data_IF_925272563537
#
_entry.id   IF_925272563537
#
_cell.length_a   1.000
_cell.length_b   1.000
_cell.length_c   1.000
_cell.angle_alpha   90.00
_cell.angle_beta   90.00
_cell.angle_gamma   90.00
#
_symmetry.space_group_name_H-M   'P 1'
#
loop_
_entity.id
_entity.type
_entity.pdbx_description
1 polymer ?
#
# COMPACT_ATOMS: atom_id res chain seq x y z
N UNK A 1 14.86 -9.84 -20.67
CA UNK A 1 14.06 -10.07 -19.37
C UNK A 1 12.91 -10.54 -20.13
N UNK A 2 12.07 -10.82 -21.37
CA UNK A 2 11.11 -11.72 -21.85
C UNK A 2 11.29 -13.20 -21.65
N UNK A 3 12.31 -13.94 -21.38
CA UNK A 3 12.74 -14.81 -21.00
C UNK A 3 12.71 -15.58 -19.97
N UNK A 4 13.16 -14.85 -18.43
CA UNK A 4 13.38 -15.03 -16.90
C UNK A 4 12.06 -14.75 -16.77
N UNK A 5 11.03 -14.23 -17.10
CA UNK A 5 10.12 -13.87 -16.62
C UNK A 5 8.92 -13.58 -17.65
N UNK A 6 7.97 -14.12 -17.76
CA UNK A 6 6.72 -14.35 -18.78
C UNK A 6 6.39 -13.16 -18.19
N UNK A 7 5.38 -12.49 -19.24
CA UNK A 7 4.43 -11.39 -18.66
C UNK A 7 3.63 -11.66 -18.00
N UNK A 8 3.46 -10.92 -17.11
CA UNK A 8 1.77 -11.17 -16.13
C UNK A 8 0.87 -11.62 -17.13
N UNK A 9 -0.18 -12.06 -16.44
CA UNK A 9 -1.53 -12.14 -16.78
C UNK A 9 -2.13 -10.74 -17.01
N UNK A 10 -2.92 -9.87 -17.61
CA UNK A 10 -3.48 -8.57 -17.43
C UNK A 10 -4.07 -8.46 -16.03
N UNK A 11 -3.58 -8.09 -15.17
CA UNK A 11 -3.95 -7.86 -13.75
C UNK A 11 -5.53 -7.04 -14.15
N UNK A 12 -6.21 -7.63 -13.32
CA UNK A 12 -7.46 -7.01 -13.50
C UNK A 12 -7.57 -5.26 -12.87
N UNK A 13 -7.26 -4.51 -13.82
CA UNK A 13 -7.48 -2.97 -13.61
C UNK A 13 -8.85 -2.66 -13.04
N UNK A 14 -8.35 -1.98 -11.48
CA UNK A 14 -9.69 -0.97 -11.33
C UNK A 14 -10.33 -0.30 -12.45
N UNK A 15 -11.93 0.07 -12.43
CA UNK A 15 -12.22 0.74 -13.54
C UNK A 15 -12.92 1.40 -12.46
N UNK A 16 -13.17 2.88 -12.05
CA UNK A 16 -14.29 3.90 -11.77
C UNK A 16 -15.03 3.52 -12.31
N UNK A 17 -16.42 3.75 -11.43
CA UNK A 17 -18.07 3.85 -12.62
C UNK A 17 -18.30 5.19 -12.56
N UNK A 18 -17.69 6.21 -11.20
CA UNK A 18 -17.86 7.47 -11.44
C UNK A 18 -16.38 8.22 -11.42
N UNK A 19 -16.22 9.11 -11.74
CA UNK A 19 -14.73 10.02 -11.83
C UNK A 19 -15.24 11.41 -12.24
N UNK A 20 -15.08 11.66 -10.76
CA UNK A 20 -14.96 13.56 -10.68
C UNK A 20 -13.93 14.36 -10.29
N UNK A 21 -13.99 15.47 -11.12
CA UNK A 21 -13.03 16.40 -10.70
C UNK A 21 -13.07 17.41 -10.00
N UNK A 22 -12.57 18.15 -9.28
CA UNK A 22 -12.81 19.51 -8.92
C UNK A 22 -12.37 20.50 -9.57
N UNK A 23 -12.90 21.83 -9.45
CA UNK A 23 -12.15 23.12 -10.17
C UNK A 23 -10.90 23.34 -10.27
N UNK A 24 -10.71 23.38 -8.55
CA UNK A 24 -8.92 23.09 -7.94
C UNK A 24 -8.20 22.57 -8.47
N UNK A 25 -8.71 21.33 -8.82
CA UNK A 25 -7.39 20.49 -9.53
C UNK A 25 -7.26 20.26 -11.26
N UNK A 26 -8.25 21.08 -11.77
CA UNK A 26 -8.07 21.25 -13.26
C UNK A 26 -6.87 22.63 -13.14
N UNK A 27 -6.94 23.10 -12.56
CA UNK A 27 -6.03 24.35 -12.26
C UNK A 27 -4.30 23.75 -11.89
N UNK A 28 -4.26 22.66 -11.87
CA UNK A 28 -3.04 21.80 -11.86
C UNK A 28 -2.64 21.12 -13.05
N UNK A 29 -1.46 21.21 -13.62
CA UNK A 29 -0.93 20.41 -14.62
C UNK A 29 -1.37 18.81 -15.01
N UNK A 30 -0.81 18.11 -13.59
CA UNK A 30 -1.32 16.97 -13.37
C UNK A 30 -2.91 16.55 -13.19
N UNK A 31 -3.71 17.73 -12.80
CA UNK A 31 -4.72 16.99 -12.71
C UNK A 31 -5.48 17.07 -14.56
N UNK A 32 -5.30 18.43 -14.80
CA UNK A 32 -5.63 18.05 -16.46
C UNK A 32 -4.68 17.00 -17.52
N UNK A 33 -3.83 16.03 -16.87
CA UNK A 33 -3.39 14.85 -17.63
C UNK A 33 -4.22 14.12 -16.52
N UNK A 34 -4.37 13.77 -15.59
CA UNK A 34 -5.33 12.33 -15.00
C UNK A 34 -6.58 12.53 -15.71
N UNK A 35 -7.22 14.13 -16.19
CA UNK A 35 -7.96 13.85 -16.69
C UNK A 35 -8.15 13.34 -18.20
N UNK A 36 -7.33 13.78 -18.81
CA UNK A 36 -7.28 13.56 -19.92
C UNK A 36 -6.96 11.74 -20.19
N UNK A 37 -6.50 11.60 -19.51
CA UNK A 37 -5.76 10.07 -19.31
C UNK A 37 -7.34 9.05 -19.08
N UNK A 38 -7.57 9.73 -17.74
CA UNK A 38 -9.31 8.91 -17.90
C UNK A 38 -10.13 8.87 -18.96
N UNK A 39 -10.67 10.02 -19.62
CA UNK A 39 -11.07 10.21 -21.08
C UNK A 39 -10.53 9.21 -21.54
N UNK A 40 -9.45 9.59 -22.14
CA UNK A 40 -8.67 8.38 -23.20
C UNK A 40 -8.72 7.13 -22.80
N UNK A 41 -9.17 6.37 -21.57
CA UNK A 41 -9.79 5.33 -21.64
C UNK A 41 -11.21 5.24 -21.96
N UNK A 42 -11.78 5.83 -22.10
CA UNK A 42 -13.79 5.88 -22.29
C UNK A 42 -14.23 6.23 -21.30
N UNK A 43 -13.76 7.23 -20.20
CA UNK A 43 -14.66 7.11 -18.83
C UNK A 43 -14.59 8.31 -18.46
N UNK A 44 -15.73 8.43 -18.97
CA UNK A 44 -16.67 10.21 -18.66
C UNK A 44 -16.29 10.93 -17.35
N UNK A 45 -15.39 12.14 -17.59
CA UNK A 45 -15.08 13.07 -16.08
C UNK A 45 -16.30 13.89 -15.95
N UNK A 46 -16.94 13.95 -14.56
CA UNK A 46 -17.77 15.07 -14.36
C UNK A 46 -16.74 15.75 -13.17
N UNK A 47 -17.28 17.20 -14.38
CA UNK A 47 -16.41 18.08 -13.88
C UNK A 47 -17.29 19.00 -12.28
N UNK A 48 -17.01 18.99 -11.90
CA UNK A 48 -17.76 19.39 -10.37
C UNK A 48 -17.93 21.07 -10.22
N UNK A 49 -18.86 21.67 -9.61
CA UNK A 49 -19.07 23.26 -9.57
C UNK A 49 -17.93 23.73 -8.57
N UNK A 50 -17.75 23.04 -7.71
CA UNK A 50 -17.13 23.51 -6.29
C UNK A 50 -16.13 22.47 -5.97
N UNK A 51 -15.12 23.11 -5.07
CA UNK A 51 -14.33 22.39 -4.69
C UNK A 51 -14.69 21.18 -3.22
N UNK A 52 -16.03 20.57 -3.75
CA UNK A 52 -17.08 19.70 -2.59
C UNK A 52 -17.49 18.53 -3.48
N UNK A 53 -17.04 17.44 -2.92
CA UNK A 53 -17.55 15.94 -3.37
C UNK A 53 -19.37 15.73 -3.20
N UNK A 54 -20.22 15.73 -3.86
CA UNK A 54 -21.64 15.61 -3.82
C UNK A 54 -21.79 14.21 -4.05
N UNK A 55 -23.08 13.69 -4.36
CA UNK A 55 -23.73 12.24 -4.59
C UNK A 55 -23.08 10.81 -4.21
N UNK A 56 -22.36 10.70 -2.86
CA UNK A 56 -21.42 9.88 -2.59
C UNK A 56 -22.50 9.41 -1.51
N UNK A 57 -23.31 9.57 -0.54
CA UNK A 57 -24.31 8.92 -0.26
C UNK A 57 -24.84 8.43 -0.79
N UNK A 58 -25.75 7.38 -0.43
CA UNK A 58 -27.14 6.88 -0.39
C UNK A 58 -27.58 6.85 0.22
N UNK A 59 -29.08 5.94 0.35
CA UNK A 59 -30.51 5.89 1.25
C UNK A 59 -29.72 4.89 2.71
N UNK A 60 -28.51 3.75 2.23
CA UNK A 60 -28.04 2.99 2.95
C UNK A 60 -26.54 2.98 3.53
N UNK A 61 -25.87 2.72 4.28
CA UNK A 61 -24.03 2.94 4.37
C UNK A 61 -23.71 1.71 3.39
N UNK A 62 -24.32 0.79 3.46
CA UNK A 62 -24.11 -0.05 2.12
C UNK A 62 -23.73 0.16 0.88
N UNK A 63 -24.81 1.05 1.01
CA UNK A 63 -25.18 2.03 -1.05
C UNK A 63 -23.93 2.90 -0.91
N UNK A 64 -23.65 3.65 0.17
CA UNK A 64 -22.82 5.02 0.77
C UNK A 64 -21.49 4.07 0.01
N UNK A 65 -21.16 3.21 0.72
CA UNK A 65 -20.02 2.47 0.65
C UNK A 65 -19.55 2.14 -0.70
N UNK A 66 -20.57 1.04 -1.09
CA UNK A 66 -20.45 0.56 -2.54
C UNK A 66 -20.30 2.06 -3.74
N UNK A 67 -20.86 3.09 -3.61
CA UNK A 67 -20.79 4.10 -4.37
C UNK A 67 -19.61 4.83 -4.41
N UNK A 68 -18.98 5.11 -2.93
CA UNK A 68 -17.62 5.49 -2.67
C UNK A 68 -16.40 4.63 -2.98
N UNK A 69 -16.39 3.10 -2.99
CA UNK A 69 -15.68 2.21 -3.85
C UNK A 69 -15.23 2.11 -4.79
N UNK A 70 -16.65 3.03 -5.98
CA UNK A 70 -16.08 2.87 -7.63
C UNK A 70 -16.72 4.00 -7.54
N UNK A 71 -15.99 5.58 -6.87
CA UNK A 71 -15.71 6.57 -6.82
C UNK A 71 -14.24 6.69 -7.19
N UNK A 72 -13.73 7.76 -8.21
CA UNK A 72 -12.61 8.34 -8.59
C UNK A 72 -12.47 9.72 -8.20
N UNK A 73 -11.79 10.56 -7.18
CA UNK A 73 -12.04 11.90 -7.44
C UNK A 73 -10.97 12.25 -7.31
N UNK A 74 -10.62 13.54 -8.11
CA UNK A 74 -9.47 14.45 -8.78
C UNK A 74 -9.60 15.49 -8.42
N UNK A 75 -8.67 15.27 -7.12
CA UNK A 75 -8.62 17.19 -6.33
C UNK A 75 -7.35 17.03 -5.90
N UNK A 76 -7.32 18.52 -5.23
CA UNK A 76 -6.16 19.04 -4.66
C UNK A 76 -5.32 17.93 -3.12
N UNK A 77 -4.59 17.94 -2.92
CA UNK A 77 -4.19 17.29 -1.36
C UNK A 77 -4.67 18.61 -0.57
N UNK A 78 -5.31 18.05 0.70
CA UNK A 78 -5.63 19.24 1.97
C UNK A 78 -4.12 19.60 2.40
N UNK A 79 -4.13 21.01 2.25
CA UNK A 79 -2.51 22.03 3.24
C UNK A 79 -2.19 21.08 4.39
N UNK A 80 -2.84 20.29 5.31
CA UNK A 80 -1.74 20.17 6.37
C UNK A 80 -1.57 18.85 5.83
N UNK A 81 -1.42 18.24 4.52
CA UNK A 81 -0.94 17.08 4.40
C UNK A 81 0.80 17.56 3.59
N UNK A 82 1.10 18.42 3.55
CA UNK A 82 2.13 19.34 3.12
C UNK A 82 3.05 19.17 4.11
N UNK A 83 2.76 18.96 5.32
CA UNK A 83 3.98 19.41 6.70
C UNK A 83 4.14 17.29 6.71
N UNK A 84 5.16 16.79 5.77
CA UNK A 84 5.11 15.46 6.33
C UNK A 84 5.11 15.03 7.90
N UNK A 85 4.70 14.02 8.15
CA UNK A 85 4.61 13.13 9.48
C UNK A 85 5.95 11.90 9.64
N UNK A 86 5.89 11.71 10.63
CA UNK A 86 7.10 10.14 10.87
C UNK A 86 6.44 9.06 10.64
N UNK A 87 6.87 8.53 9.85
CA UNK A 87 5.85 6.89 9.77
C UNK A 87 6.83 5.97 10.49
N UNK A 88 7.37 5.58 11.54
CA UNK A 88 7.74 4.59 11.92
C UNK A 88 7.25 3.24 11.73
N UNK A 89 7.54 2.02 12.19
CA UNK A 89 8.97 2.06 11.59
C UNK A 89 9.12 1.50 10.10
N UNK A 90 8.59 1.57 8.97
CA UNK A 90 8.35 1.67 8.00
C UNK A 90 9.26 3.20 7.36
N UNK A 91 9.32 4.06 7.21
CA UNK A 91 10.37 5.26 7.23
C UNK A 91 10.33 6.40 7.39
N UNK A 92 11.47 7.02 7.49
CA UNK A 92 11.51 8.62 7.96
C UNK A 92 10.23 9.63 8.19
N UNK A 93 9.65 9.65 6.52
CA UNK A 93 8.51 10.50 6.70
C UNK A 93 7.41 9.68 5.17
N UNK A 94 6.13 9.86 5.73
CA UNK A 94 5.02 9.76 4.77
C UNK A 94 4.92 11.06 4.18
N UNK A 95 4.76 10.94 2.81
CA UNK A 95 4.32 11.61 2.32
C UNK A 95 2.70 11.29 0.68
N UNK A 96 1.34 11.21 0.84
CA UNK A 96 0.53 11.18 0.08
C UNK A 96 0.29 11.59 -1.55
N UNK A 97 0.15 11.16 -2.08
CA UNK A 97 -0.16 10.99 -3.77
C UNK A 97 -1.67 10.46 -3.86
N UNK A 98 -2.29 9.99 -2.99
CA UNK A 98 -3.45 9.65 -2.94
C UNK A 98 -4.16 9.43 -1.51
N UNK A 99 -5.29 9.32 -1.34
CA UNK A 99 -6.26 8.83 -0.35
C UNK A 99 -7.41 8.25 -0.49
N UNK A 100 -7.51 6.71 0.41
CA UNK A 100 -8.53 6.01 -0.38
C UNK A 100 -7.86 4.76 -1.25
N UNK A 101 -8.84 3.51 -0.99
CA UNK A 101 -8.26 2.82 -2.09
C UNK A 101 -9.25 1.95 -2.74
N UNK A 102 -9.46 1.39 -3.94
CA UNK A 102 -10.61 0.63 -4.52
C UNK A 102 -10.93 -0.87 -3.65
N UNK A 103 -9.84 -1.24 -3.06
CA UNK A 103 -9.99 -2.27 -2.48
C UNK A 103 -11.09 -2.92 -1.70
N UNK A 104 -11.61 -4.05 -1.40
CA UNK A 104 -12.38 -4.57 -0.31
C UNK A 104 -11.50 -5.08 0.79
N UNK A 105 -10.60 -5.42 1.21
CA UNK A 105 -10.02 -5.78 2.57
C UNK A 105 -10.70 -5.76 3.72
N UNK A 106 -11.22 -6.57 4.32
CA UNK A 106 -12.00 -6.94 5.33
C UNK A 106 -11.25 -6.55 6.83
N UNK A 107 -9.83 -6.58 6.49
CA UNK A 107 -9.14 -6.41 8.17
C UNK A 107 -8.37 -4.48 7.51
N UNK A 108 -8.96 -3.70 6.53
CA UNK A 108 -8.28 -2.82 6.20
C UNK A 108 -8.34 -1.47 7.25
N UNK A 109 -7.09 -1.32 7.90
CA UNK A 109 -7.10 -0.38 8.73
C UNK A 109 -7.40 1.04 8.51
N UNK A 110 -7.19 1.62 7.15
CA UNK A 110 -7.89 2.33 6.77
C UNK A 110 -9.64 2.67 7.62
N UNK A 111 -10.28 1.86 7.71
CA UNK A 111 -11.97 1.92 7.91
C UNK A 111 -11.59 2.82 9.48
N UNK A 112 -10.65 2.66 9.91
CA UNK A 112 -11.04 3.60 11.42
C UNK A 112 -9.86 4.95 11.36
N UNK A 113 -9.09 5.18 10.04
CA UNK A 113 -8.44 6.42 9.88
C UNK A 113 -8.73 7.27 8.99
N UNK A 114 -9.45 6.89 8.35
CA UNK A 114 -10.27 8.14 6.85
C UNK A 114 -11.40 8.40 7.48
N UNK A 115 -12.16 9.36 7.68
CA UNK A 115 -13.73 9.95 7.93
C UNK A 115 -14.62 9.70 6.65
N UNK A 116 -15.70 9.71 6.74
CA UNK A 116 -16.54 9.86 6.19
C UNK A 116 -16.74 8.61 4.78
N UNK A 117 -17.25 8.92 3.64
CA UNK A 117 -17.08 7.69 2.77
C UNK A 117 -15.91 7.49 2.40
N UNK A 118 -15.44 6.14 1.78
CA UNK A 118 -14.16 5.74 1.65
C UNK A 118 -14.35 5.95 -0.03
N UNK A 119 -14.05 7.13 -0.13
CA UNK A 119 -13.87 7.62 -1.81
C UNK A 119 -12.29 7.58 -2.17
N UNK A 120 -11.89 6.85 -3.27
CA UNK A 120 -10.67 6.90 -3.42
C UNK A 120 -9.98 8.21 -4.12
N UNK A 121 -9.23 9.08 -3.66
CA UNK A 121 -9.15 10.62 -3.92
C UNK A 121 -7.60 10.73 -4.48
N UNK A 122 -7.34 11.33 -5.90
CA UNK A 122 -5.63 11.10 -6.63
C UNK A 122 -6.06 12.89 -6.33
N UNK A 123 -4.29 13.11 -6.24
CA UNK A 123 -3.78 14.45 -5.94
C UNK A 123 -3.71 15.12 -6.96
N UNK A 124 -4.18 16.64 -7.46
CA UNK A 124 -3.63 16.78 -8.65
C UNK A 124 -2.47 17.87 -8.86
N UNK A 125 -1.90 18.57 -7.63
CA UNK A 125 -1.51 18.88 -7.25
C UNK A 125 0.71 18.24 -6.97
N UNK A 126 0.79 17.17 -7.90
CA UNK A 126 1.78 16.11 -7.52
C UNK A 126 3.11 17.04 -7.79
N UNK A 127 3.41 17.62 -8.73
CA UNK A 127 4.53 18.41 -8.43
C UNK A 127 4.92 19.59 -7.53
N UNK A 128 3.88 19.74 -7.03
CA UNK A 128 4.16 20.73 -5.17
C UNK A 128 4.36 19.52 -4.42
N UNK A 129 4.11 18.74 -4.50
CA UNK A 129 4.02 17.45 -2.91
C UNK A 129 5.41 17.31 -3.28
N UNK A 130 5.92 16.65 -4.63
CA UNK A 130 7.55 15.82 -5.14
C UNK A 130 8.49 17.03 -5.03
N UNK A 131 7.98 18.59 -5.06
CA UNK A 131 9.47 18.96 -4.73
C UNK A 131 9.00 19.71 -3.36
N UNK A 132 8.49 19.53 -2.41
CA UNK A 132 8.35 19.98 -0.83
C UNK A 132 8.85 18.71 -0.41
N UNK A 133 9.25 17.62 -0.76
CA UNK A 133 9.71 16.43 -0.19
C UNK A 133 11.38 16.88 -0.18
N UNK A 134 11.87 18.02 -0.57
CA UNK A 134 13.38 17.98 -0.14
C UNK A 134 13.71 19.08 0.75
N UNK A 135 12.56 19.43 1.60
CA UNK A 135 12.89 20.05 2.81
C UNK A 135 12.96 18.87 3.85
N UNK A 136 12.41 18.19 3.75
CA UNK A 136 12.58 16.95 5.10
C UNK A 136 13.97 16.09 4.74
N UNK A 137 14.67 16.26 3.66
CA UNK A 137 15.91 15.21 3.18
C UNK A 137 16.92 15.54 3.99
N UNK A 138 17.29 14.08 4.61
CA UNK A 138 18.49 14.39 6.06
C UNK A 138 17.69 14.46 6.94
N UNK A 139 16.88 14.56 6.98
CA UNK A 139 16.04 15.31 8.95
C UNK A 139 15.43 14.11 9.45
N UNK A 140 15.41 12.81 8.47
CA UNK A 140 15.34 11.27 9.01
C UNK A 140 14.96 10.93 10.61
N UNK A 141 14.32 10.18 11.13
CA UNK A 141 15.05 9.84 12.37
C UNK A 141 14.70 8.02 12.91
N UNK A 142 14.27 7.49 11.42
CA UNK A 142 14.13 6.01 11.64
C UNK A 142 14.65 5.36 11.17
N UNK A 143 14.98 5.74 9.53
CA UNK A 143 16.18 4.87 9.01
C UNK A 143 17.64 5.64 8.44
N UNK A 144 17.56 7.30 8.77
CA UNK A 144 18.73 7.94 8.40
C UNK A 144 19.08 7.78 10.03
N UNK A 145 18.39 7.21 10.91
CA UNK A 145 19.69 7.12 12.41
C UNK A 145 20.17 5.47 12.52
N UNK A 146 18.69 4.70 11.81
CA UNK A 146 19.15 3.28 12.17
C UNK A 146 20.74 3.07 11.65
N UNK A 147 21.92 2.42 12.51
CA UNK A 147 22.81 1.56 11.72
C UNK A 147 22.56 0.46 11.28
N UNK A 148 21.36 -0.24 10.62
CA UNK A 148 20.58 -1.19 10.20
C UNK A 148 20.48 -0.83 8.43
N UNK A 149 19.74 0.47 8.68
CA UNK A 149 19.08 1.00 7.46
C UNK A 149 19.62 2.23 6.67
N UNK A 150 20.66 2.93 7.36
CA UNK A 150 20.96 3.95 7.08
C UNK A 150 21.36 4.00 5.71
N UNK A 151 22.21 3.07 4.69
CA UNK A 151 21.99 2.79 3.68
C UNK A 151 20.87 3.31 2.92
N UNK A 152 19.66 2.85 3.23
CA UNK A 152 18.53 3.59 2.41
C UNK A 152 18.28 4.93 2.61
N UNK A 153 18.92 5.42 2.84
CA UNK A 153 19.26 6.82 3.53
C UNK A 153 17.89 7.72 3.62
N UNK A 154 17.39 8.67 3.29
CA UNK A 154 16.37 9.27 3.98
C UNK A 154 15.11 8.76 3.52
N UNK A 155 14.28 8.14 3.92
CA UNK A 155 13.16 7.33 3.55
C UNK A 155 11.76 7.93 3.27
N UNK A 156 10.59 8.11 2.41
CA UNK A 156 9.63 8.40 2.01
C UNK A 156 8.57 7.20 1.65
N UNK A 157 7.97 6.97 2.47
CA UNK A 157 6.69 6.32 2.06
C UNK A 157 5.33 7.09 1.81
N UNK A 158 5.30 6.60 0.51
CA UNK A 158 3.89 6.79 -0.37
C UNK A 158 2.50 6.12 -0.42
N UNK A 159 2.45 5.12 0.54
CA UNK A 159 1.51 4.40 0.28
C UNK A 159 0.34 4.06 1.43
N UNK A 160 0.56 5.09 2.77
CA UNK A 160 0.38 4.97 4.10
C UNK A 160 -1.50 4.49 3.60
N UNK A 161 -1.91 5.60 2.13
CA UNK A 161 -3.29 5.84 2.63
C UNK A 161 -3.99 5.56 1.18
N UNK A 162 -3.64 4.54 0.40
CA UNK A 162 -3.62 4.21 -0.55
C UNK A 162 -2.95 2.94 -1.15
N UNK A 163 -3.41 2.79 -2.52
CA UNK A 163 -2.69 1.27 -3.13
C UNK A 163 -1.86 2.10 -4.62
N UNK A 164 -0.60 1.87 -4.30
CA UNK A 164 -0.15 2.56 -5.62
C UNK A 164 -0.64 1.75 -7.06
N UNK A 165 -0.49 1.10 -7.23
CA UNK A 165 -0.81 -0.03 -8.43
C UNK A 165 -1.90 -0.04 -9.29
N UNK A 166 -3.16 0.15 -8.20
CA UNK A 166 -4.40 0.42 -7.88
C UNK A 166 -4.82 1.59 -9.12
N UNK A 167 -3.95 2.37 -9.33
CA UNK A 167 -3.99 3.87 -9.38
C UNK A 167 -3.39 4.01 -10.70
N UNK A 168 -2.41 3.70 -10.64
CA UNK A 168 -1.02 4.10 -11.54
C UNK A 168 -1.60 4.46 -13.39
N UNK A 169 -2.35 3.57 -13.60
CA UNK A 169 -2.90 2.82 -14.54
C UNK A 169 -4.12 4.75 -15.37
N UNK A 170 -4.57 4.89 -14.27
CA UNK A 170 -5.64 6.38 -14.25
C UNK A 170 -4.59 7.62 -14.26
N UNK A 171 -3.44 7.86 -13.26
CA UNK A 171 -3.22 8.93 -12.60
C UNK A 171 -2.07 9.11 -13.58
N UNK A 172 -0.60 8.24 -13.54
CA UNK A 172 0.82 8.20 -13.85
C UNK A 172 1.36 8.97 -12.79
N UNK A 173 0.63 9.02 -11.36
CA UNK A 173 1.70 9.48 -10.23
C UNK A 173 2.86 8.89 -9.87
N UNK A 174 2.42 7.79 -9.41
CA UNK A 174 4.00 6.62 -9.22
C UNK A 174 4.82 6.46 -9.68
N UNK A 175 4.97 6.83 -11.21
CA UNK A 175 5.72 6.15 -12.69
C UNK A 175 6.51 7.93 -12.47
N UNK A 176 5.83 8.86 -12.12
CA UNK A 176 6.33 10.04 -12.28
C UNK A 176 7.23 10.56 -10.89
N UNK A 177 6.49 9.91 -9.55
CA UNK A 177 7.56 9.88 -8.47
C UNK A 177 8.38 8.85 -8.44
N UNK A 178 8.48 7.82 -9.14
CA UNK A 178 10.10 6.35 -9.15
C UNK A 178 10.87 7.97 -10.18
N UNK A 179 10.45 8.32 -11.04
CA UNK A 179 11.43 9.03 -11.71
C UNK A 179 12.09 10.67 -10.87
N UNK A 180 11.10 10.68 -10.21
CA UNK A 180 11.60 12.19 -9.57
C UNK A 180 13.18 11.85 -8.83
N UNK A 181 12.45 10.46 -7.75
CA UNK A 181 13.52 9.73 -6.66
C UNK A 181 14.80 9.37 -7.74
N UNK A 182 14.15 8.77 -8.75
CA UNK A 182 15.64 8.82 -9.75
C UNK A 182 16.57 9.65 -9.75
N UNK A 183 16.11 10.59 -10.36
CA UNK A 183 16.83 12.25 -10.88
C UNK A 183 17.75 12.83 -9.46
N UNK A 184 16.73 12.45 -8.38
CA UNK A 184 17.27 13.21 -7.01
C UNK A 184 18.62 12.85 -6.33
N UNK A 185 19.43 13.54 -6.78
CA UNK A 185 21.32 13.56 -6.28
C UNK A 185 20.99 13.67 -4.81
N UNK A 186 20.92 12.94 -3.71
CA UNK A 186 21.03 12.49 -2.43
C UNK A 186 20.53 11.13 -1.95
N UNK A 187 20.88 11.08 -0.85
CA UNK A 187 20.52 9.73 -0.54
C UNK A 187 19.46 9.61 0.43
N UNK A 188 18.80 9.33 -0.63
CA UNK A 188 17.03 9.50 -0.57
C UNK A 188 16.36 8.00 -1.23
N UNK A 189 15.54 7.58 -0.62
CA UNK A 189 14.52 6.32 -1.27
C UNK A 189 13.31 6.22 -1.00
N UNK A 190 12.26 6.49 -2.41
CA UNK A 190 10.77 6.06 -2.16
C UNK A 190 10.74 4.71 -1.76
N UNK A 191 9.68 4.27 -1.05
CA UNK A 191 9.12 3.08 -0.85
C UNK A 191 7.37 3.25 -0.62
N UNK A 192 7.16 2.17 -1.33
CA UNK A 192 5.65 1.69 -1.37
C UNK A 192 5.09 0.51 -1.17
N UNK A 193 3.99 0.27 -0.94
CA UNK A 193 3.74 -1.50 -0.93
C UNK A 193 2.32 -0.93 -1.79
N UNK A 194 1.69 -2.70 -2.18
CA UNK A 194 0.67 -3.00 -3.01
C UNK A 194 0.44 -4.27 -2.83
N UNK A 195 -1.30 -4.56 -3.65
CA UNK A 195 -1.99 -5.61 -3.52
C UNK A 195 -2.46 -6.17 -4.64
N UNK A 196 -1.50 -5.12 -5.89
CA UNK A 196 -2.11 -5.36 -7.15
C UNK A 196 -0.65 -5.78 -8.00
N UNK A 197 -0.53 -6.22 -9.51
CA UNK A 197 0.53 -7.21 -10.03
C UNK A 197 0.67 -6.17 -11.50
N UNK A 198 0.27 -4.96 -11.37
CA UNK A 198 0.18 -4.55 -13.02
C UNK A 198 1.67 -3.76 -13.07
N UNK A 199 2.88 -3.74 -12.88
CA UNK A 199 3.92 -3.32 -13.14
C UNK A 199 4.70 -2.76 -14.12
N UNK A 200 3.92 -3.23 -15.63
CA UNK A 200 4.83 -3.35 -16.83
C UNK A 200 5.07 -2.10 -16.96
N UNK A 201 4.80 -1.29 -16.75
CA UNK A 201 5.28 0.55 -17.04
C UNK A 201 6.55 1.08 -16.29
N UNK A 202 6.90 -0.04 -14.89
CA UNK A 202 7.52 0.43 -13.67
C UNK A 202 8.97 -0.22 -14.44
N UNK A 203 8.97 -1.74 -15.47
CA UNK A 203 9.80 -2.67 -15.78
C UNK A 203 10.59 -2.01 -17.01
N UNK A 204 12.30 -1.95 -16.77
CA UNK A 204 12.92 -0.87 -17.77
C UNK A 204 13.00 0.63 -17.26
N UNK A 205 12.13 1.06 -16.21
CA UNK A 205 12.11 2.85 -15.89
C UNK A 205 13.54 2.86 -15.12
N UNK A 206 14.34 4.17 -15.37
CA UNK A 206 15.43 4.39 -14.87
C UNK A 206 15.29 4.62 -13.44
N UNK A 207 14.96 3.65 -12.52
CA UNK A 207 14.71 4.38 -11.02
C UNK A 207 16.12 4.16 -10.47
N UNK A 208 17.24 4.45 -11.09
CA UNK A 208 18.80 4.47 -10.23
C UNK A 208 18.93 3.84 -8.73
N UNK A 209 18.04 2.33 -8.22
CA UNK A 209 17.91 1.98 -7.17
C UNK A 209 17.28 2.67 -5.85
N UNK A 210 16.68 3.93 -6.57
CA UNK A 210 16.42 4.68 -5.48
C UNK A 210 14.67 4.55 -4.91
N UNK A 211 14.21 3.58 -5.35
CA UNK A 211 12.86 2.98 -5.09
C UNK A 211 12.27 1.46 -4.24
N UNK A 212 11.92 1.70 -3.44
CA UNK A 212 11.83 0.04 -3.20
C UNK A 212 10.22 -0.48 -3.07
N UNK A 213 10.00 -0.80 -3.71
CA UNK A 213 8.30 -1.72 -4.32
C UNK A 213 8.50 -2.97 -3.61
N UNK A 214 7.47 -2.73 -2.65
CA UNK A 214 6.88 -4.04 -1.80
C UNK A 214 5.47 -4.32 -1.88
N UNK A 215 5.00 -5.35 -2.17
CA UNK A 215 4.45 -6.14 -2.33
C UNK A 215 3.41 -6.91 -0.79
N UNK A 216 2.22 -6.49 -0.84
CA UNK A 216 1.74 -7.55 0.30
C UNK A 216 1.22 -8.68 -0.09
N UNK A 217 0.98 -9.15 0.62
CA UNK A 217 1.33 -10.78 0.51
C UNK A 217 0.86 -11.45 2.01
N UNK A 218 0.10 -12.76 1.97
CA UNK A 218 -0.89 -13.20 2.86
C UNK A 218 -0.91 -14.82 2.50
N UNK A 219 -0.76 -15.53 3.45
CA UNK A 219 -1.76 -17.05 3.75
C UNK A 219 -2.88 -17.34 2.56
N UNK A 220 -2.86 -18.34 1.81
CA UNK A 220 -3.87 -18.19 0.95
C UNK A 220 -5.72 -18.05 1.93
N UNK A 221 -6.10 -18.92 2.92
CA UNK A 221 -7.25 -18.53 3.37
C UNK A 221 -7.12 -17.09 3.96
N UNK A 222 -6.17 -15.99 3.95
CA UNK A 222 -6.33 -14.48 4.73
C UNK A 222 -7.34 -13.47 3.12
N UNK A 223 -6.12 -14.41 1.97
CA UNK A 223 -5.89 -13.26 0.62
C UNK A 223 -7.07 -14.22 0.33
N UNK A 224 -7.81 -15.00 -0.06
CA UNK A 224 -8.76 -15.42 -0.72
C UNK A 224 -9.95 -14.85 -0.09
N UNK A 225 -10.17 -15.25 1.07
CA UNK A 225 -11.17 -14.78 1.49
C UNK A 225 -11.51 -13.32 1.83
N UNK A 226 -10.67 -12.57 2.36
CA UNK A 226 -10.39 -11.27 2.50
C UNK A 226 -10.01 -10.39 1.72
N UNK A 227 -9.35 -10.42 0.63
CA UNK A 227 -8.62 -9.31 0.31
C UNK A 227 -9.88 -8.76 -1.41
N UNK A 228 -10.80 -8.59 -1.44
CA UNK A 228 -11.58 -8.62 -2.42
C UNK A 228 -11.07 -7.53 -3.28
N UNK A 229 -10.74 -7.57 -5.12
CA UNK A 229 -10.69 -7.11 -5.34
C UNK A 229 -9.21 -6.98 -5.99
N UNK A 230 -8.03 -7.40 -5.72
CA UNK A 230 -6.69 -7.37 -5.56
C UNK A 230 -5.72 -8.25 -5.96
N UNK A 231 -5.27 -8.44 -6.86
CA UNK A 231 -4.43 -9.17 -7.56
C UNK A 231 -4.21 -10.43 -6.63
N UNK A 232 -4.02 -11.76 -7.24
CA UNK A 232 -3.40 -13.32 -6.22
C UNK A 232 -2.51 -12.85 -5.44
N UNK A 233 -2.43 -13.42 -4.99
CA UNK A 233 -0.36 -13.80 -4.25
C UNK A 233 0.30 -13.68 -5.51
N UNK A 234 0.40 -15.34 -6.20
CA UNK A 234 0.98 -15.70 -7.30
C UNK A 234 1.28 -14.84 -8.13
N UNK A 235 0.23 -13.69 -7.95
CA UNK A 235 0.45 -12.79 -9.27
C UNK A 235 1.38 -11.63 -8.98
N UNK A 236 0.68 -11.71 -7.54
CA UNK A 236 1.72 -10.63 -6.92
C UNK A 236 3.58 -10.69 -6.72
N UNK A 237 3.66 -12.61 -6.42
CA UNK A 237 5.50 -12.36 -6.57
C UNK A 237 5.35 -12.65 -7.82
N UNK A 238 4.94 -12.76 -8.65
CA UNK A 238 5.19 -12.95 -9.79
C UNK A 238 5.97 -11.05 -10.79
N UNK A 239 5.04 -10.16 -9.95
CA UNK A 239 5.68 -8.83 -10.39
C UNK A 239 6.25 -8.42 -9.09
N UNK A 240 6.24 -9.06 -8.46
CA UNK A 240 7.74 -8.74 -7.76
C UNK A 240 8.66 -9.23 -7.96
N UNK A 241 8.83 -10.70 -8.30
CA UNK A 241 10.04 -10.86 -9.42
C UNK A 241 10.49 -10.19 -10.43
N UNK A 242 9.52 -9.75 -11.10
CA UNK A 242 9.94 -8.71 -12.53
C UNK A 242 10.96 -8.14 -11.89
N UNK A 243 10.04 -7.00 -10.78
CA UNK A 243 10.72 -6.21 -10.62
C UNK A 243 12.21 -6.34 -9.95
N UNK A 244 12.19 -7.41 -9.12
CA UNK A 244 13.91 -7.57 -8.38
C UNK A 244 14.72 -7.99 -9.88
N UNK A 245 14.21 -8.68 -11.36
CA UNK A 245 15.19 -8.86 -11.65
C UNK A 245 15.43 -7.71 -13.04
N UNK A 246 14.91 -6.58 -12.48
CA UNK A 246 14.82 -5.06 -12.78
C UNK A 246 16.13 -4.54 -11.99
N UNK A 247 16.10 -4.77 -11.08
CA UNK A 247 16.68 -4.21 -10.20
C UNK A 247 16.62 -3.58 -9.20
N UNK A 248 14.81 -3.24 -9.03
CA UNK A 248 14.03 -2.85 -8.34
C UNK A 248 15.07 -3.48 -6.68
N UNK A 249 15.33 -2.26 -5.55
CA UNK A 249 14.93 -3.50 -4.30
C UNK A 249 13.74 -3.65 -4.31
N UNK A 250 13.16 -4.76 -3.11
CA UNK A 250 11.67 -5.37 -3.11
C UNK A 250 11.60 -5.66 -2.23
N UNK A 251 10.75 -5.58 -1.62
CA UNK A 251 10.22 -6.65 -0.15
C UNK A 251 8.65 -7.23 -0.17
N UNK A 252 8.80 -7.84 0.56
CA UNK A 252 7.22 -8.33 1.15
C UNK A 252 7.00 -7.65 2.58
N UNK A 253 5.98 -7.38 2.45
CA UNK A 253 4.50 -7.10 3.59
C UNK A 253 3.72 -7.88 3.94
N UNK A 254 4.18 -8.60 4.75
CA UNK A 254 3.16 -9.59 4.95
C UNK A 254 2.01 -9.46 6.55
N UNK A 255 1.29 -8.74 5.46
CA UNK A 255 0.47 -7.88 6.76
C UNK A 255 -1.03 -8.24 6.00
N UNK A 256 -2.08 -7.95 7.16
CA UNK A 256 -1.91 -8.37 8.70
C UNK A 256 -1.43 -9.99 8.56
N UNK A 257 -0.75 -10.30 9.18
CA UNK A 257 -0.74 -11.80 9.98
C UNK A 257 -1.67 -12.31 10.75
N UNK A 258 -2.74 -12.75 9.89
CA UNK A 258 -3.99 -13.52 10.90
C UNK A 258 -3.35 -15.38 11.23
N UNK A 259 -3.33 -15.41 12.71
CA UNK A 259 -3.87 -16.67 12.81
C UNK A 259 -4.60 -17.53 12.88
N UNK A 260 -5.23 -17.50 12.00
CA UNK A 260 -6.09 -19.10 10.99
C UNK A 260 -5.71 -20.28 11.29
N UNK A 261 -6.79 -21.17 11.21
CA UNK A 261 -6.16 -22.65 12.07
C UNK A 261 -5.14 -22.82 10.79
N UNK A 262 -3.97 -23.84 11.27
CA UNK A 262 -2.87 -24.35 10.58
C UNK A 262 -2.38 -23.23 10.07
N UNK A 263 -2.15 -22.13 10.24
CA UNK A 263 -1.28 -20.49 10.16
C UNK A 263 0.14 -21.22 9.54
N UNK A 264 0.58 -21.96 10.93
CA UNK A 264 2.03 -22.43 10.26
C UNK A 264 2.43 -22.93 8.82
N UNK A 265 1.23 -23.94 8.41
CA UNK A 265 1.46 -24.38 7.48
C UNK A 265 1.36 -23.23 6.24
N UNK A 266 0.09 -22.87 6.34
CA UNK A 266 -0.68 -21.83 5.15
C UNK A 266 0.81 -20.81 4.72
N UNK A 267 1.68 -20.40 6.03
CA UNK A 267 2.16 -19.36 5.76
C UNK A 267 3.68 -20.27 5.54
N UNK A 268 3.53 -21.49 5.63
CA UNK A 268 4.79 -21.96 5.18
C UNK A 268 5.15 -22.16 3.29
N UNK A 269 3.78 -22.54 3.09
CA UNK A 269 3.31 -22.52 1.57
C UNK A 269 3.30 -21.50 0.58
N UNK A 270 2.97 -20.22 1.59
CA UNK A 270 3.53 -18.64 1.36
C UNK A 270 5.00 -18.47 1.38
N UNK A 271 5.29 -19.26 1.85
CA UNK A 271 7.38 -19.18 2.15
C UNK A 271 8.06 -19.80 1.21
N UNK A 272 7.33 -20.99 0.67
CA UNK A 272 7.63 -21.67 -0.36
C UNK A 272 7.49 -21.30 -2.17
N UNK A 273 6.35 -20.40 -1.99
CA UNK A 273 5.85 -19.71 -3.12
C UNK A 273 7.25 -18.70 -3.27
N UNK A 274 7.40 -17.85 -2.05
CA UNK A 274 8.70 -16.35 -1.87
C UNK A 274 9.47 -17.14 -3.07
N UNK A 275 10.08 -18.06 -2.22
CA UNK A 275 11.44 -19.17 -2.21
C UNK A 275 11.51 -19.13 -4.10
N UNK A 276 10.31 -19.72 -4.22
CA UNK A 276 10.52 -19.92 -5.82
C UNK A 276 10.39 -18.44 -6.41
N UNK A 277 9.56 -17.57 -6.46
CA UNK A 277 9.66 -16.01 -6.82
C UNK A 277 11.00 -15.32 -7.20
N UNK A 278 11.88 -15.55 -5.80
CA UNK A 278 12.95 -14.99 -5.34
C UNK A 278 14.48 -15.96 -6.14
N UNK A 279 14.25 -17.08 -7.02
CA UNK A 279 14.84 -18.10 -7.20
C UNK A 279 16.11 -17.45 -8.15
N UNK A 280 17.29 -17.04 -8.64
CA UNK A 280 18.09 -16.92 -8.94
C UNK A 280 18.02 -15.12 -10.08
N UNK A 281 17.29 -14.74 -8.88
CA UNK A 281 17.76 -13.10 -8.90
C UNK A 281 19.12 -12.80 -8.82
N UNK A 282 20.00 -11.96 -9.44
CA UNK A 282 21.00 -11.54 -9.01
C UNK A 282 20.53 -10.73 -8.36
N UNK A 283 21.77 -9.99 -7.24
CA UNK A 283 22.23 -9.25 -6.36
C UNK A 283 20.91 -8.84 -5.49
N UNK A 284 20.03 -9.63 -5.08
CA UNK A 284 18.55 -9.60 -4.48
C UNK A 284 18.79 -9.06 -3.49
N UNK A 285 18.69 -7.74 -3.58
CA UNK A 285 17.70 -7.12 -2.08
C UNK A 285 16.14 -6.94 -1.61
N UNK A 286 15.93 -8.00 -0.93
CA UNK A 286 14.62 -8.33 -0.22
C UNK A 286 14.53 -8.28 1.47
N UNK A 287 13.54 -7.13 1.07
CA UNK A 287 13.38 -7.06 3.14
C UNK A 287 12.11 -7.51 3.34
N UNK A 288 11.21 -7.70 4.47
CA UNK A 288 10.39 -8.24 4.89
C UNK A 288 9.88 -7.45 6.07
N UNK A 289 8.52 -7.16 6.26
CA UNK A 289 7.83 -6.13 7.05
C UNK A 289 6.71 -7.22 7.26
N UNK A 290 6.78 -7.06 8.93
CA UNK A 290 5.58 -8.30 9.32
C UNK A 290 4.87 -7.58 10.28
N UNK A 291 3.46 -7.49 10.15
CA UNK A 291 2.55 -7.02 10.98
C UNK A 291 1.61 -7.87 11.29
N UNK A 292 1.58 -8.04 12.56
CA UNK A 292 0.29 -9.21 13.00
C UNK A 292 -1.43 -7.91 13.07
N UNK A 293 -2.23 -8.83 13.01
CA UNK A 293 -3.62 -8.28 12.73
C UNK A 293 -4.22 -7.55 14.41
N UNK A 294 -4.01 -6.46 14.10
CA UNK A 294 -5.04 -5.62 14.71
C UNK A 294 -5.85 -4.45 14.69
N UNK A 295 -6.50 -4.07 15.72
CA UNK A 295 -8.10 -3.17 15.17
C UNK A 295 -8.05 -2.11 16.37
N UNK A 296 -8.85 -0.95 16.01
CA UNK A 296 -9.53 -0.08 17.07
C UNK A 296 -10.78 -0.41 17.08
N UNK A 297 -12.13 -0.18 17.98
CA UNK A 297 -13.06 -0.17 18.55
C UNK A 297 -13.65 0.45 17.53
N UNK A 298 -13.36 1.77 16.89
CA UNK A 298 -13.93 2.26 15.53
C UNK A 298 -14.01 1.77 14.26
N UNK A 299 -12.38 1.10 14.00
CA UNK A 299 -12.00 0.52 12.88
C UNK A 299 -13.14 -0.65 13.00
N UNK A 300 -13.49 -1.87 14.05
CA UNK A 300 -14.15 -2.64 14.59
C UNK A 300 -15.48 -2.72 13.81
N UNK A 301 -16.25 -1.78 14.39
CA UNK A 301 -17.76 -1.35 14.11
C UNK A 301 -17.68 -0.88 12.46
N UNK A 302 -17.15 0.19 11.90
CA UNK A 302 -16.53 0.32 10.42
C UNK A 302 -17.03 -0.75 9.46
N UNK A 303 -15.44 -1.97 9.92
CA UNK A 303 -15.84 -2.75 9.10
C UNK A 303 -16.79 -3.86 9.57
N UNK A 304 -17.17 -4.15 10.34
CA UNK A 304 -18.71 -4.84 10.56
C UNK A 304 -20.35 -4.51 9.84
N UNK A 305 -20.04 -3.17 9.65
CA UNK A 305 -21.16 -2.18 9.28
C UNK A 305 -20.87 -2.43 7.63
N UNK A 306 -19.40 -2.56 7.25
CA UNK A 306 -19.16 -2.64 5.72
C UNK A 306 -19.54 -4.10 5.60
N UNK A 307 -18.78 -5.14 6.22
CA UNK A 307 -18.73 -6.94 5.89
C UNK A 307 -19.50 -7.46 7.56
N UNK A 308 -20.70 -7.24 6.74
CA UNK A 308 -21.33 -8.10 8.33
C UNK A 308 -21.20 -9.44 8.14
N UNK A 309 -20.73 -10.40 7.23
CA UNK A 309 -20.40 -11.26 7.01
C UNK A 309 -19.34 -12.09 7.20
N UNK A 310 -18.31 -10.91 7.61
CA UNK A 310 -17.28 -11.14 7.58
C UNK A 310 -16.59 -12.28 8.53
N UNK A 311 -15.93 -13.47 8.08
CA UNK A 311 -15.11 -14.18 9.31
C UNK A 311 -13.99 -14.00 9.86
N UNK A 312 -13.31 -12.57 10.10
CA UNK A 312 -12.34 -11.85 10.62
C UNK A 312 -12.68 -11.71 12.00
N UNK A 313 -11.89 -12.37 12.86
CA UNK A 313 -12.00 -12.68 14.73
C UNK A 313 -11.51 -11.01 14.86
N UNK A 314 -12.40 -10.35 15.83
CA UNK A 314 -11.82 -9.16 16.28
C UNK A 314 -13.03 -9.19 17.35
N UNK A 315 -13.15 -10.28 18.03
CA UNK A 315 -13.57 -10.30 19.94
C UNK A 315 -12.70 -9.60 20.85
N UNK A 316 -13.18 -8.32 21.36
CA UNK A 316 -12.13 -7.55 22.21
C UNK A 316 -11.68 -8.78 23.40
N UNK A 317 -12.58 -9.52 23.80
CA UNK A 317 -12.33 -10.66 25.06
C UNK A 317 -10.94 -11.71 24.21
N UNK A 318 -11.15 -11.98 23.69
CA UNK A 318 -9.97 -12.47 22.96
C UNK A 318 -8.41 -11.72 22.57
N UNK A 319 -8.21 -10.45 22.94
CA UNK A 319 -7.50 -10.16 22.47
C UNK A 319 -6.90 -9.15 23.33
N UNK A 320 -5.67 -8.78 23.39
CA UNK A 320 -5.07 -7.91 24.53
C UNK A 320 -4.93 -6.03 23.89
N UNK A 321 -5.48 -5.45 25.00
CA UNK A 321 -5.78 -4.28 24.68
C UNK A 321 -4.11 -3.40 24.79
N UNK A 322 -3.83 -2.81 24.08
CA UNK A 322 -2.67 -2.12 23.82
C UNK A 322 -2.94 -0.39 23.83
N UNK A 323 -2.43 0.20 24.36
CA UNK A 323 -2.50 1.87 24.24
C UNK A 323 -1.63 2.22 23.34
N UNK A 324 -1.68 3.59 22.43
CA UNK A 324 -0.69 4.19 21.51
C UNK A 324 -0.24 5.56 22.57
N UNK A 325 1.02 6.28 22.29
CA UNK A 325 1.77 7.26 22.93
C UNK A 325 0.64 8.31 23.06
N UNK A 326 -0.65 8.42 22.18
CA UNK A 326 -1.63 9.35 22.62
C UNK A 326 -2.82 8.98 22.90
N UNK A 327 -3.04 8.08 23.71
CA UNK A 327 -4.12 7.44 24.52
C UNK A 327 -5.15 6.10 23.47
N UNK A 328 -4.41 6.67 21.96
CA UNK A 328 -5.67 5.89 20.83
C UNK A 328 -5.55 3.96 21.17
N UNK A 329 -6.36 3.55 21.74
CA UNK A 329 -6.57 2.13 21.82
C UNK A 329 -6.74 1.25 21.02
N UNK A 330 -5.68 0.29 20.92
CA UNK A 330 -5.67 -0.80 20.03
C UNK A 330 -5.86 -2.25 20.65
N UNK A 331 -6.24 -3.21 20.38
CA UNK A 331 -6.15 -4.79 20.56
C UNK A 331 -5.61 -5.48 19.50
N UNK A 332 -4.42 -6.12 19.89
CA UNK A 332 -3.74 -7.29 19.59
C UNK A 332 -3.48 -8.63 19.98
N UNK A 333 -3.10 -9.14 19.25
CA UNK A 333 -2.84 -11.06 19.70
C UNK A 333 -2.14 -10.97 21.44
N UNK A 334 -2.76 -11.97 22.06
CA UNK A 334 -2.23 -12.38 23.50
C UNK A 334 -0.60 -12.74 23.20
N UNK A 335 -0.31 -12.32 24.02
CA UNK A 335 1.65 -12.29 24.31
C UNK A 335 2.26 -13.41 23.98
N UNK A 336 1.41 -14.88 24.13
CA UNK A 336 1.22 -16.18 23.69
C UNK A 336 1.91 -16.63 22.25
N UNK A 337 0.48 -16.04 21.44
CA UNK A 337 0.42 -16.17 20.41
C UNK A 337 1.22 -15.09 19.30
N UNK A 338 1.34 -14.03 20.09
CA UNK A 338 2.33 -13.34 19.07
C UNK A 338 3.92 -13.09 19.04
N UNK A 339 4.00 -14.34 20.40
CA UNK A 339 5.73 -14.80 20.38
C UNK A 339 5.35 -16.05 19.54
N UNK A 340 4.82 -17.18 19.44
CA UNK A 340 4.89 -18.06 18.44
C UNK A 340 4.82 -17.76 17.09
N UNK A 341 4.36 -16.56 16.81
CA UNK A 341 3.97 -15.88 15.38
C UNK A 341 5.63 -15.81 15.07
N UNK A 342 5.72 -14.63 15.84
CA UNK A 342 6.97 -14.21 15.92
C UNK A 342 8.27 -15.02 15.60
N UNK A 343 8.27 -15.98 16.65
CA UNK A 343 9.59 -17.02 16.41
C UNK A 343 9.31 -17.85 15.50
N UNK A 344 8.59 -18.19 14.93
CA UNK A 344 8.12 -18.68 13.67
C UNK A 344 8.34 -18.18 12.51
N UNK A 345 8.24 -17.11 12.32
CA UNK A 345 8.60 -16.17 11.17
C UNK A 345 10.00 -16.04 11.25
N UNK A 346 10.40 -15.14 12.30
CA UNK A 346 12.25 -15.40 12.11
C UNK A 346 12.61 -16.43 12.10
N UNK A 347 12.59 -17.64 12.40
CA UNK A 347 13.32 -19.02 11.88
C UNK A 347 13.32 -18.78 10.05
N UNK A 348 11.89 -19.05 9.90
CA UNK A 348 11.22 -19.73 8.54
C UNK A 348 11.97 -18.87 7.11
N UNK A 349 12.29 -17.20 7.63
CA UNK A 349 12.35 -16.68 6.83
C UNK A 349 14.03 -16.96 6.69
N UNK A 350 14.98 -17.04 7.78
CA UNK A 350 16.30 -17.14 7.87
C UNK A 350 16.43 -18.52 6.52
N UNK A 351 15.68 -19.78 7.38
CA UNK A 351 15.79 -20.72 6.97
C UNK A 351 15.28 -21.06 5.11
N UNK A 352 14.54 -20.51 4.51
CA UNK A 352 13.89 -20.47 3.54
C UNK A 352 14.43 -19.33 2.56
N UNK A 353 14.83 -18.40 3.14
CA UNK A 353 15.11 -17.07 2.26
C UNK A 353 16.23 -16.78 3.09
N UNK A 354 17.36 -16.80 2.84
CA UNK A 354 18.28 -16.43 3.51
C UNK A 354 19.17 -15.10 3.60
N UNK A 355 18.40 -14.54 1.96
CA UNK A 355 18.68 -13.05 1.46
C UNK A 355 17.63 -11.84 2.11
N UNK A 356 16.54 -12.74 2.78
CA UNK A 356 15.51 -11.85 2.96
C UNK A 356 16.10 -11.20 4.28
N UNK A 357 16.30 -9.35 4.48
CA UNK A 357 16.27 -9.21 5.67
C UNK A 357 14.93 -8.74 6.28
N UNK A 358 14.58 -9.13 7.55
CA UNK A 358 13.58 -8.62 8.54
C UNK A 358 14.13 -7.35 8.81
N UNK A 359 13.14 -5.95 8.42
CA UNK A 359 12.87 -4.52 8.71
C UNK A 359 12.41 -4.89 10.53
N UNK A 360 11.12 -5.25 10.51
CA UNK A 360 10.47 -4.80 11.81
C UNK A 360 9.36 -5.91 11.92
N UNK A 361 9.44 -5.71 13.36
CA UNK A 361 8.20 -7.20 13.76
C UNK A 361 6.77 -6.09 14.10
N UNK A 362 5.79 -5.84 14.43
CA UNK A 362 4.58 -5.11 15.06
C UNK A 362 3.32 -5.69 15.34
#
# INVERSE_FOLDING_TARGET
MAALAPAARPARRWTPRRVVATPAALEHPHGRRIVARVEALGIEVERLRANRLTGVRGQTDRETYARAKSTLAIVVSPPARRTLQPIAPSADWRFDLAEGCPAHCQYCYLAGSLTGPPVTRVYADLDGILAGLADYAGRGTVTSRSAARVEEGTTFEASCYTDPLALEHLTGSWRRAVEHFAAWDAPVQLRWTTKYADVDTFVGLPHAGRTRVRFSVNAAPVSERMEGGTATVPDRLAALRRLALDGYPVGLTVAPIIAVPDWRREYGLLLDQVVTAVAGVPELDLTAELITHRFTPGSREVLLGWYPRTRLEMDEATRRRKYGKFGAVKYVYPREVMTELRTWFERELVERVPACRILYWT
#
